data_IF_948343478861
#
_entry.id   IF_948343478861
#
_cell.length_a   1.000
_cell.length_b   1.000
_cell.length_c   1.000
_cell.angle_alpha   90.00
_cell.angle_beta   90.00
_cell.angle_gamma   90.00
#
_symmetry.space_group_name_H-M   'P 1'
#
loop_
_entity.id
_entity.type
_entity.pdbx_description
1 polymer ?
#
# COMPACT_ATOMS: atom_id res chain seq x y z
N UNK A 1 0.20 22.97 -31.28
CA UNK A 1 -0.47 22.62 -29.64
C UNK A 1 0.61 21.62 -29.04
N UNK A 2 1.04 22.32 -27.30
CA UNK A 2 1.55 21.96 -26.65
C UNK A 2 1.21 20.72 -26.20
N UNK A 3 1.44 19.17 -26.45
CA UNK A 3 1.54 18.37 -25.22
C UNK A 3 2.13 18.48 -24.08
N UNK A 4 1.21 18.72 -23.25
CA UNK A 4 1.61 18.73 -21.59
C UNK A 4 2.18 17.56 -21.40
N UNK A 5 3.53 17.41 -21.25
CA UNK A 5 4.25 16.23 -20.82
C UNK A 5 3.11 15.43 -19.60
N UNK A 6 2.23 14.68 -19.38
CA UNK A 6 1.90 14.51 -18.07
C UNK A 6 3.03 13.43 -17.74
N UNK A 7 3.12 13.83 -16.32
CA UNK A 7 4.44 13.35 -15.30
C UNK A 7 3.49 12.75 -14.43
N UNK A 8 3.52 11.51 -14.08
CA UNK A 8 3.11 10.87 -12.70
C UNK A 8 4.62 11.24 -11.81
N UNK A 9 4.04 11.42 -10.77
CA UNK A 9 4.55 11.90 -9.44
C UNK A 9 4.66 10.81 -8.28
N UNK A 10 5.64 10.37 -7.72
CA UNK A 10 5.35 9.97 -6.72
C UNK A 10 6.00 10.76 -5.08
N UNK A 11 5.08 10.76 -3.94
CA UNK A 11 5.57 11.52 -3.33
C UNK A 11 4.87 11.44 -1.69
N UNK A 12 5.52 11.50 -0.89
CA UNK A 12 4.89 11.23 0.59
C UNK A 12 3.75 12.14 0.65
N UNK A 13 2.48 11.48 0.94
CA UNK A 13 1.27 12.25 1.47
C UNK A 13 1.36 13.07 2.26
N UNK A 14 0.30 14.19 2.18
CA UNK A 14 0.15 15.52 2.74
C UNK A 14 -1.29 15.38 3.35
N UNK A 15 -1.73 16.15 4.33
CA UNK A 15 -2.63 16.54 5.27
C UNK A 15 -3.96 16.36 4.01
N UNK A 16 -3.05 17.49 3.10
CA UNK A 16 -4.82 17.48 2.01
C UNK A 16 -4.75 16.75 1.14
N UNK A 17 -4.31 15.71 1.18
CA UNK A 17 -4.61 14.60 0.03
C UNK A 17 -5.79 13.62 0.92
N UNK A 18 -5.80 13.32 2.05
CA UNK A 18 -6.69 12.63 3.03
C UNK A 18 -8.06 12.14 2.45
N UNK A 19 -8.77 13.21 1.99
CA UNK A 19 -10.22 13.38 1.76
C UNK A 19 -10.01 12.30 0.66
N UNK A 20 -9.18 12.33 -0.30
CA UNK A 20 -8.73 11.43 -1.90
C UNK A 20 -8.07 10.37 -0.99
N UNK A 21 -7.45 10.26 -0.37
CA UNK A 21 -7.08 8.63 0.37
C UNK A 21 -8.23 7.93 0.81
N UNK A 22 -9.46 8.81 1.61
CA UNK A 22 -10.29 8.47 2.15
C UNK A 22 -11.03 7.59 1.55
N UNK A 23 -11.43 7.89 0.09
CA UNK A 23 -12.09 7.60 -1.06
C UNK A 23 -11.62 6.09 -1.89
N UNK A 24 -10.36 6.36 -1.81
CA UNK A 24 -9.24 4.96 -2.46
C UNK A 24 -9.65 4.13 -1.15
N UNK A 25 -9.58 4.47 0.23
CA UNK A 25 -9.56 3.53 1.11
C UNK A 25 -10.74 2.52 1.27
N UNK A 26 -12.06 3.33 0.98
CA UNK A 26 -13.54 2.88 1.15
C UNK A 26 -13.63 1.87 -0.68
N UNK A 27 -12.72 1.69 -1.63
CA UNK A 27 -13.15 0.96 -2.68
C UNK A 27 -12.10 -0.42 -2.41
N UNK A 28 -10.87 0.09 -1.69
CA UNK A 28 -9.83 -1.54 -1.12
C UNK A 28 -10.74 -2.19 -0.44
N UNK A 29 -11.69 -1.38 0.58
CA UNK A 29 -12.52 -2.39 1.52
C UNK A 29 -13.85 -2.88 1.14
N UNK A 30 -14.24 -2.03 0.02
CA UNK A 30 -15.23 -2.83 -0.76
C UNK A 30 -15.18 -4.46 -1.85
N UNK A 31 -13.69 -4.30 -2.23
CA UNK A 31 -13.23 -5.73 -2.61
C UNK A 31 -12.97 -6.47 -1.65
N UNK A 32 -11.85 -6.61 -0.53
CA UNK A 32 -12.13 -7.31 0.51
C UNK A 32 -13.20 -7.68 1.01
N UNK A 33 -14.48 -6.27 1.15
CA UNK A 33 -15.65 -7.38 1.52
C UNK A 33 -16.05 -7.94 0.31
N UNK A 34 -16.45 -7.92 -0.92
CA UNK A 34 -16.60 -8.80 -1.68
C UNK A 34 -16.21 -10.08 -1.43
N UNK A 35 -14.77 -10.47 -1.05
CA UNK A 35 -13.93 -11.48 -1.03
C UNK A 35 -14.52 -12.39 0.24
N UNK A 36 -14.37 -11.76 1.45
CA UNK A 36 -15.01 -11.64 2.80
C UNK A 36 -15.57 -11.52 3.27
N UNK A 37 -16.92 -11.67 2.71
CA UNK A 37 -18.09 -10.89 3.72
C UNK A 37 -18.56 -11.04 4.78
N UNK A 38 -18.00 -12.11 5.67
CA UNK A 38 -17.99 -12.46 6.92
C UNK A 38 -16.99 -11.80 7.76
N UNK A 39 -15.66 -11.38 7.33
CA UNK A 39 -14.93 -10.24 7.97
C UNK A 39 -14.80 -9.03 7.65
N UNK A 40 -15.59 -8.50 6.36
CA UNK A 40 -15.18 -6.89 6.01
C UNK A 40 -16.15 -6.66 6.05
N UNK A 41 -16.68 -5.42 6.51
CA UNK A 41 -18.06 -4.99 6.85
C UNK A 41 -17.97 -3.49 5.20
N UNK A 42 -18.85 -4.02 4.37
CA UNK A 42 -19.01 -2.95 3.24
C UNK A 42 -19.58 -1.81 3.85
N UNK A 43 -18.49 -0.91 2.92
CA UNK A 43 -19.03 0.56 3.14
C UNK A 43 -17.90 1.18 4.13
N UNK A 44 -17.43 0.67 4.73
CA UNK A 44 -16.53 1.24 5.91
C UNK A 44 -15.13 1.07 5.62
N UNK A 45 -14.44 1.87 6.43
CA UNK A 45 -12.47 1.97 6.14
C UNK A 45 -11.88 1.76 6.99
N UNK A 46 -10.40 1.35 7.01
CA UNK A 46 -9.46 0.83 7.80
C UNK A 46 -9.45 1.83 8.59
N UNK A 47 -9.21 3.22 8.29
CA UNK A 47 -8.71 4.58 9.27
C UNK A 47 -9.77 5.57 8.82
N UNK A 48 -9.18 5.81 10.10
CA UNK A 48 -10.42 7.50 10.19
C UNK A 48 -9.53 8.68 9.46
N UNK A 49 -10.08 9.95 9.46
CA UNK A 49 -9.30 10.89 8.83
C UNK A 49 -8.27 10.99 10.24
N UNK A 50 -8.74 11.17 11.46
CA UNK A 50 -8.00 11.67 12.94
C UNK A 50 -6.87 10.60 12.62
N UNK A 51 -6.89 8.97 12.26
CA UNK A 51 -5.68 8.05 12.10
C UNK A 51 -5.22 7.93 11.14
N UNK A 52 -5.13 9.16 9.80
CA UNK A 52 -4.74 9.62 8.67
C UNK A 52 -3.52 10.47 8.87
N UNK A 53 -4.34 11.70 9.98
CA UNK A 53 -3.62 12.65 10.46
C UNK A 53 -2.23 12.14 11.44
N UNK A 54 -2.69 11.04 12.09
CA UNK A 54 -1.17 10.75 13.11
C UNK A 54 -0.38 9.99 11.95
N UNK A 55 -0.75 8.83 11.02
CA UNK A 55 0.40 7.97 10.19
C UNK A 55 0.99 9.39 9.25
N UNK A 56 0.37 9.80 8.85
CA UNK A 56 1.04 10.58 7.79
C UNK A 56 1.93 11.70 8.81
N UNK A 57 2.32 12.27 9.44
CA UNK A 57 3.13 12.94 10.39
C UNK A 57 4.57 12.14 11.00
N UNK A 58 3.91 10.66 11.03
CA UNK A 58 4.58 9.33 11.35
C UNK A 58 5.88 8.97 10.39
N UNK A 59 7.27 8.99 10.90
CA UNK A 59 8.03 8.71 9.72
C UNK A 59 8.45 7.10 9.39
N UNK A 60 7.99 6.52 10.71
CA UNK A 60 8.17 4.61 11.25
C UNK A 60 6.63 4.09 9.49
N UNK A 61 5.59 5.06 9.19
CA UNK A 61 4.56 4.82 8.81
C UNK A 61 4.22 5.69 7.67
N UNK A 62 5.77 5.88 6.24
CA UNK A 62 5.17 6.50 5.31
C UNK A 62 4.33 6.41 4.62
N UNK A 63 3.55 6.67 4.00
CA UNK A 63 2.41 7.00 3.32
C UNK A 63 2.86 7.76 1.78
N UNK A 64 3.17 6.97 0.46
CA UNK A 64 2.85 7.59 -0.43
C UNK A 64 1.89 7.76 -1.77
N UNK A 65 1.68 8.67 -2.08
CA UNK A 65 0.86 8.94 -3.18
C UNK A 65 1.58 8.80 -4.43
N UNK A 66 0.66 8.27 -5.56
CA UNK A 66 0.88 8.67 -6.59
C UNK A 66 0.09 9.86 -7.48
N UNK A 67 0.41 11.01 -7.78
CA UNK A 67 0.04 12.04 -8.62
C UNK A 67 0.24 12.53 -9.77
N UNK A 68 -1.24 12.64 -10.46
CA UNK A 68 -1.17 13.47 -12.16
C UNK A 68 -2.21 14.55 -12.02
N UNK A 69 -1.66 15.24 -12.58
CA UNK A 69 -2.74 16.47 -12.59
C UNK A 69 -3.60 16.87 -11.57
N UNK A 70 -2.60 17.06 -9.94
CA UNK A 70 -3.44 17.61 -9.03
C UNK A 70 -4.28 16.38 -8.33
N UNK A 71 -4.11 15.32 -8.86
CA UNK A 71 -5.35 14.19 -8.68
C UNK A 71 -4.53 12.98 -8.08
N UNK A 72 -4.98 12.26 -6.81
CA UNK A 72 -4.12 11.10 -6.43
C UNK A 72 -5.03 9.58 -7.46
N UNK A 73 -3.89 9.33 -7.98
CA UNK A 73 -4.42 7.86 -8.63
C UNK A 73 -4.19 6.83 -7.91
N UNK A 74 -3.29 6.62 -6.57
CA UNK A 74 -3.50 5.91 -5.82
C UNK A 74 -2.68 6.19 -4.76
N UNK A 75 -2.15 5.12 -3.83
CA UNK A 75 -1.42 5.11 -2.44
C UNK A 75 -0.85 4.39 -2.18
N UNK A 76 0.61 3.88 -1.19
CA UNK A 76 1.11 3.16 -0.64
C UNK A 76 1.42 3.26 0.81
N UNK A 77 0.11 2.22 1.96
CA UNK A 77 0.93 2.29 3.27
C UNK A 77 2.28 1.82 3.32
N UNK A 78 2.83 2.23 4.37
CA UNK A 78 4.19 1.33 4.60
C UNK A 78 4.28 1.24 6.45
N UNK A 79 5.05 0.11 6.38
CA UNK A 79 5.65 0.26 8.11
C UNK A 79 7.44 0.00 7.99
N UNK A 80 8.09 0.82 8.61
CA UNK A 80 9.12 0.56 8.86
C UNK A 80 9.25 -0.38 10.07
N UNK A 81 9.64 -1.62 9.77
CA UNK A 81 9.44 -2.49 11.25
C UNK A 81 11.59 -2.66 11.83
N UNK A 82 11.17 -2.34 13.45
CA UNK A 82 12.29 -2.17 13.59
C UNK A 82 12.65 -3.86 14.32
N UNK A 83 13.85 -4.47 13.43
CA UNK A 83 13.59 -6.07 14.17
C UNK A 83 14.91 -6.51 14.61
N UNK A 84 15.60 -5.41 14.97
CA UNK A 84 16.92 -5.32 16.01
C UNK A 84 16.97 -5.80 17.21
N UNK A 85 15.68 -5.91 18.09
CA UNK A 85 15.39 -6.55 19.03
C UNK A 85 14.63 -7.70 19.18
N UNK A 86 14.74 -8.44 17.87
CA UNK A 86 14.53 -9.86 18.17
C UNK A 86 15.96 -10.46 17.52
N UNK A 87 16.27 -11.21 19.01
CA UNK A 87 17.82 -11.78 19.32
C UNK A 87 18.27 -12.67 17.88
N UNK A 88 16.71 -13.67 17.48
CA UNK A 88 17.30 -14.40 16.69
C UNK A 88 16.89 -14.03 15.04
N UNK A 89 17.06 -12.72 14.58
CA UNK A 89 16.99 -12.74 13.83
C UNK A 89 18.23 -11.79 13.13
N UNK A 90 18.67 -12.18 12.19
CA UNK A 90 19.76 -11.89 11.36
C UNK A 90 19.90 -10.19 11.08
N UNK A 91 18.32 -9.93 10.09
CA UNK A 91 18.34 -8.59 9.99
C UNK A 91 17.35 -7.74 10.62
N UNK A 92 18.11 -6.01 10.44
CA UNK A 92 17.48 -5.32 11.57
C UNK A 92 16.47 -4.57 11.11
N UNK A 93 16.20 -4.44 10.21
CA UNK A 93 15.37 -3.58 9.73
C UNK A 93 14.41 -4.09 7.90
N UNK A 94 13.18 -4.33 7.98
CA UNK A 94 12.01 -4.17 6.97
C UNK A 94 11.09 -3.46 6.61
N UNK A 95 10.57 -3.08 5.53
CA UNK A 95 9.53 -2.44 5.45
C UNK A 95 8.45 -3.49 5.01
N UNK A 96 6.89 -2.59 5.34
CA UNK A 96 5.59 -3.48 5.57
C UNK A 96 5.15 -2.91 4.59
N UNK A 97 4.56 -3.63 3.63
CA UNK A 97 3.38 -3.30 2.66
C UNK A 97 2.07 -3.27 3.62
N UNK A 98 1.66 -1.98 4.28
CA UNK A 98 0.55 -2.43 5.10
C UNK A 98 -0.88 -2.61 3.71
N UNK A 99 -0.71 -1.62 3.26
CA UNK A 99 -1.55 -1.41 1.84
C UNK A 99 -1.21 -0.59 0.20
N UNK A 100 -2.01 -1.05 -0.69
CA UNK A 100 -2.10 -0.37 -1.77
C UNK A 100 -2.77 -0.60 -2.38
N UNK A 101 -3.36 1.10 -3.07
CA UNK A 101 -4.91 0.74 -3.55
C UNK A 101 -4.27 1.96 -4.97
N UNK A 102 -4.92 1.59 -5.90
CA UNK A 102 -5.27 2.25 -7.29
C UNK A 102 -6.49 2.80 -7.51
N UNK A 103 -6.63 3.60 -7.80
CA UNK A 103 -8.21 3.70 -8.08
C UNK A 103 -8.92 3.20 -9.24
N UNK A 104 -9.85 2.95 -9.07
CA UNK A 104 -10.40 1.85 -9.87
C UNK A 104 -10.08 2.57 -11.87
N UNK A 105 -10.17 3.82 -11.95
CA UNK A 105 -10.24 4.20 -13.45
C UNK A 105 -8.95 4.33 -13.83
N UNK A 106 -8.00 4.23 -12.67
CA UNK A 106 -6.27 4.07 -13.77
C UNK A 106 -5.75 2.97 -13.15
N UNK A 107 -6.22 1.72 -12.86
CA UNK A 107 -5.68 0.67 -12.83
C UNK A 107 -5.59 -0.08 -14.46
N UNK A 108 -4.25 -0.59 -14.61
CA UNK A 108 -3.94 -1.23 -16.22
C UNK A 108 -3.08 -0.71 -16.61
N UNK A 109 -2.89 0.70 -15.90
CA UNK A 109 -1.98 2.61 -16.53
C UNK A 109 -0.73 2.27 -15.63
N UNK A 110 -0.37 1.58 -15.16
CA UNK A 110 0.92 1.25 -15.01
C UNK A 110 1.32 2.24 -13.23
N UNK A 111 0.23 2.70 -12.87
CA UNK A 111 0.26 2.93 -11.55
C UNK A 111 0.53 2.32 -10.51
N UNK A 112 0.43 1.45 -10.22
CA UNK A 112 0.68 0.08 -9.36
C UNK A 112 2.27 -0.17 -8.87
N UNK A 113 2.70 -0.28 -10.36
CA UNK A 113 3.80 -0.89 -11.12
C UNK A 113 4.90 0.60 -10.41
N UNK A 114 4.59 1.34 -10.68
CA UNK A 114 5.19 3.12 -10.33
C UNK A 114 5.05 3.00 -8.57
N UNK A 115 4.31 2.90 -7.81
CA UNK A 115 3.89 2.85 -6.59
C UNK A 115 5.14 2.17 -5.83
N UNK A 116 4.87 0.52 -6.43
CA UNK A 116 5.46 -0.61 -5.78
C UNK A 116 7.31 -0.20 -6.41
N UNK A 117 7.33 0.00 -7.12
CA UNK A 117 8.98 0.63 -7.40
C UNK A 117 9.69 1.69 -6.70
N UNK A 118 8.71 2.33 -6.37
CA UNK A 118 8.97 3.67 -5.64
C UNK A 118 9.52 3.28 -3.96
N UNK A 119 8.55 2.41 -3.27
CA UNK A 119 8.64 1.42 -2.48
C UNK A 119 9.60 0.76 -2.00
N UNK A 120 9.96 0.17 -3.05
CA UNK A 120 11.52 -0.54 -3.09
C UNK A 120 12.45 0.28 -3.14
N UNK A 121 12.59 1.26 -3.91
CA UNK A 121 13.44 1.93 -3.68
C UNK A 121 13.95 2.66 -2.63
N UNK A 122 12.25 3.37 -1.96
CA UNK A 122 12.82 3.88 -0.14
C UNK A 122 12.82 2.76 0.61
N UNK A 123 12.74 1.27 0.12
CA UNK A 123 13.02 0.20 1.12
C UNK A 123 14.80 -0.02 1.39
N UNK A 124 15.68 0.37 -0.18
CA UNK A 124 16.93 0.54 -0.05
C UNK A 124 17.54 1.61 0.42
N UNK A 125 16.90 2.73 0.35
CA UNK A 125 17.77 3.76 1.19
C UNK A 125 17.22 3.66 2.08
N UNK A 126 16.27 3.34 2.94
CA UNK A 126 16.33 2.58 4.52
C UNK A 126 17.12 1.94 5.01
N UNK A 127 17.98 1.09 4.37
CA UNK A 127 18.41 0.11 4.16
C UNK A 127 17.72 -1.49 4.93
N UNK A 128 16.58 -1.07 4.27
CA UNK A 128 15.62 -2.67 4.93
C UNK A 128 16.35 -3.71 4.05
N UNK A 129 16.27 -4.72 5.09
CA UNK A 129 16.92 -6.23 4.20
C UNK A 129 15.34 -7.00 3.16
N UNK A 130 14.22 -6.63 3.83
CA UNK A 130 13.66 -7.08 2.49
C UNK A 130 11.93 -6.00 2.08
N UNK A 131 11.14 -6.15 1.53
CA UNK A 131 9.95 -6.24 1.77
C UNK A 131 9.01 -6.78 2.00
N UNK A 132 7.72 -6.67 2.27
CA UNK A 132 7.34 -7.53 2.51
C UNK A 132 5.42 -6.85 2.73
N UNK A 133 4.70 -8.27 2.30
CA UNK A 133 2.97 -7.53 2.40
C UNK A 133 2.46 -9.09 2.92
N UNK A 134 0.64 -8.65 2.87
CA UNK A 134 0.41 -9.76 3.30
C UNK A 134 -0.67 -9.72 1.75
N UNK A 135 -1.39 -10.57 0.94
CA UNK A 135 -2.44 -10.98 0.82
C UNK A 135 -3.57 -11.18 0.81
N UNK A 136 -4.63 -11.71 0.79
CA UNK A 136 -6.18 -12.21 0.95
C UNK A 136 -5.70 -13.36 -0.28
N UNK A 137 -6.08 -14.59 0.58
CA UNK A 137 -6.32 -15.88 -1.10
C UNK A 137 -7.40 -15.42 -1.78
N UNK A 138 -8.58 -14.94 -1.38
CA UNK A 138 -9.72 -14.31 -2.35
C UNK A 138 -9.22 -12.93 -2.91
N UNK A 139 -8.11 -12.54 -3.11
CA UNK A 139 -7.65 -11.54 -4.01
C UNK A 139 -6.43 -11.97 -4.87
N UNK A 140 -6.96 -13.12 -5.99
CA UNK A 140 -5.68 -13.43 -7.31
C UNK A 140 -5.83 -12.57 -7.58
N UNK A 141 -5.98 -11.20 -7.99
CA UNK A 141 -5.62 -10.31 -8.88
C UNK A 141 -4.25 -9.46 -7.84
N UNK A 142 -4.50 -9.26 -7.01
CA UNK A 142 -3.23 -8.86 -5.96
C UNK A 142 -2.53 -9.54 -6.08
N UNK A 143 -2.65 -11.26 -5.83
CA UNK A 143 -1.33 -12.23 -5.52
C UNK A 143 -0.90 -12.34 -7.02
N UNK A 144 -1.32 -12.27 -8.39
CA UNK A 144 -0.91 -11.89 -9.49
C UNK A 144 0.05 -10.95 -9.73
N UNK A 145 -0.07 -9.67 -9.37
CA UNK A 145 0.57 -8.44 -9.61
C UNK A 145 1.58 -8.54 -9.13
N UNK A 146 1.81 -9.22 -8.01
CA UNK A 146 2.86 -9.02 -6.65
C UNK A 146 3.38 -10.31 -7.16
N UNK A 147 3.20 -11.59 -7.56
CA UNK A 147 4.31 -12.14 -8.20
C UNK A 147 4.91 -12.02 -9.36
N UNK A 148 3.87 -11.26 -10.26
CA UNK A 148 4.54 -10.58 -11.90
C UNK A 148 5.74 -9.13 -11.50
N UNK A 149 5.71 -8.69 -10.17
CA UNK A 149 6.86 -8.02 -9.71
C UNK A 149 8.33 -8.54 -8.87
N UNK A 150 7.76 -9.81 -9.21
CA UNK A 150 9.07 -10.64 -8.70
C UNK A 150 8.55 -11.10 -7.09
N UNK A 151 7.73 -10.92 -6.23
CA UNK A 151 7.88 -11.25 -5.07
C UNK A 151 7.74 -12.78 -5.14
N UNK A 152 7.44 -13.23 -4.10
CA UNK A 152 7.46 -14.97 -3.16
C UNK A 152 6.96 -14.78 -2.06
N UNK A 153 6.04 -16.23 -2.40
CA UNK A 153 5.58 -16.17 -0.96
C UNK A 153 6.47 -16.51 0.11
N UNK A 154 6.34 -16.32 1.34
CA UNK A 154 7.46 -16.40 2.41
C UNK A 154 6.91 -17.04 3.32
N UNK A 155 5.84 -16.62 3.98
CA UNK A 155 4.63 -17.63 4.53
C UNK A 155 3.51 -17.32 4.35
N UNK A 156 2.88 -18.85 5.37
CA UNK A 156 1.21 -19.16 4.85
C UNK A 156 0.66 -18.68 6.10
N UNK A 157 -0.71 -17.72 5.76
CA UNK A 157 -1.37 -17.86 7.38
C UNK A 157 -2.52 -18.37 7.13
N UNK A 158 -2.73 -19.32 8.49
CA UNK A 158 -3.78 -20.23 8.33
C UNK A 158 -4.78 -19.97 9.43
N UNK A 159 -5.68 -20.21 8.95
CA UNK A 159 -7.55 -20.37 10.01
C UNK A 159 -8.72 -21.38 9.91
N UNK A 160 -8.99 -21.32 11.34
CA UNK A 160 -10.41 -22.27 11.43
C UNK A 160 -11.42 -21.02 11.83
N UNK A 161 -13.19 -20.91 11.14
CA UNK A 161 -13.97 -20.12 11.35
C UNK A 161 -14.41 -21.02 12.33
N UNK A 162 -14.71 -20.98 13.59
CA UNK A 162 -15.45 -21.51 14.87
C UNK A 162 -16.49 -21.20 14.62
#
# INVERSE_FOLDING_TARGET
MTYKKIILMIRKAKENDIPRILDLLSQVNDVHAEGRPDFFIKGKRKYTEADLIVIINDDVTPVFVCEEDDDIKGYAFCVLQDLSKCSNLHPDKSLYIDDICVDEKYRRQGVGRKLYDFVLQYAKKEECFNVTLNVWDKNPDAKAFYEGMGMKVQKVCMEVVL
#
